data_IF_204442149373
#
_entry.id   IF_204442149373
#
_cell.length_a   1.000
_cell.length_b   1.000
_cell.length_c   1.000
_cell.angle_alpha   90.00
_cell.angle_beta   90.00
_cell.angle_gamma   90.00
#
_symmetry.space_group_name_H-M   'P 1'
#
loop_
_entity.id
_entity.type
_entity.pdbx_description
1 polymer ?
#
# COMPACT_ATOMS: atom_id res chain seq x y z
N UNK A 1 32.80 4.42 7.24
CA UNK A 1 31.37 4.42 8.07
C UNK A 1 30.39 3.77 7.53
N UNK A 2 29.70 2.83 8.26
CA UNK A 2 28.32 1.84 7.55
C UNK A 2 28.19 3.22 7.18
N UNK A 3 27.17 2.28 5.72
CA UNK A 3 25.79 3.34 4.95
C UNK A 3 24.59 3.75 5.77
N UNK A 4 24.56 3.18 6.66
CA UNK A 4 23.30 3.04 7.88
C UNK A 4 23.75 4.75 8.42
N UNK A 5 25.13 4.35 9.12
CA UNK A 5 25.47 5.84 9.58
C UNK A 5 25.50 7.19 8.87
N UNK A 6 25.86 7.47 7.55
CA UNK A 6 26.11 8.58 6.57
C UNK A 6 24.20 8.45 6.34
N UNK A 7 23.53 7.74 6.39
CA UNK A 7 21.71 7.88 6.20
C UNK A 7 21.28 8.68 7.36
N UNK A 8 21.80 8.40 8.45
CA UNK A 8 21.33 8.74 9.68
C UNK A 8 21.94 10.20 9.58
N UNK A 9 22.75 10.39 9.73
CA UNK A 9 23.57 11.94 9.79
C UNK A 9 22.75 12.70 8.50
N UNK A 10 22.45 12.58 7.28
CA UNK A 10 22.14 13.53 6.86
C UNK A 10 20.52 13.58 6.55
N UNK A 11 19.58 12.71 7.16
CA UNK A 11 18.69 11.93 8.48
C UNK A 11 18.58 13.40 8.91
N UNK A 12 19.03 13.46 10.00
CA UNK A 12 19.18 14.88 10.61
C UNK A 12 19.46 15.87 10.98
N UNK A 13 20.31 16.26 9.64
CA UNK A 13 20.47 17.27 9.05
C UNK A 13 19.32 17.79 8.04
N UNK A 14 17.94 16.95 7.74
CA UNK A 14 17.10 17.57 6.64
C UNK A 14 16.08 17.41 7.94
N UNK A 15 16.17 17.77 9.07
CA UNK A 15 15.01 17.98 10.22
C UNK A 15 15.38 19.18 10.78
N UNK A 16 17.00 19.68 10.86
CA UNK A 16 17.31 21.06 11.02
C UNK A 16 16.79 22.33 9.94
N UNK A 17 16.17 22.03 8.85
CA UNK A 17 14.90 22.50 8.12
C UNK A 17 13.79 23.16 8.52
N UNK A 18 13.01 22.35 9.05
CA UNK A 18 11.82 22.63 9.47
C UNK A 18 11.53 23.45 10.66
N UNK A 19 10.49 24.15 10.22
CA UNK A 19 9.32 25.02 10.71
C UNK A 19 8.97 24.41 12.19
N UNK A 20 8.95 25.29 13.38
CA UNK A 20 8.61 25.28 14.20
C UNK A 20 6.81 25.45 13.88
N UNK A 21 5.83 26.06 13.01
CA UNK A 21 5.02 26.50 13.19
C UNK A 21 4.19 25.22 12.78
N UNK A 22 2.92 25.24 13.55
CA UNK A 22 2.05 24.43 13.90
C UNK A 22 0.96 24.27 12.56
N UNK A 23 0.71 25.47 12.62
CA UNK A 23 -0.35 25.76 10.63
C UNK A 23 0.17 25.40 9.78
N UNK A 24 1.03 24.91 9.42
CA UNK A 24 1.39 23.96 7.98
C UNK A 24 0.70 23.82 7.08
N UNK A 25 0.43 24.00 5.90
CA UNK A 25 -0.04 23.05 4.87
C UNK A 25 0.19 21.59 4.92
N UNK A 26 -0.84 20.56 4.57
CA UNK A 26 -0.72 19.19 4.23
C UNK A 26 0.62 18.95 3.53
N UNK A 27 0.64 19.83 2.34
CA UNK A 27 1.91 19.68 1.24
C UNK A 27 3.44 19.70 1.91
N UNK A 28 3.43 20.90 2.91
CA UNK A 28 4.80 20.94 3.76
C UNK A 28 5.33 19.87 4.55
N UNK A 29 3.80 19.31 5.51
CA UNK A 29 4.50 18.24 6.07
C UNK A 29 4.63 17.07 5.31
N UNK A 30 3.72 16.86 4.52
CA UNK A 30 4.06 16.00 3.88
C UNK A 30 5.88 16.08 3.14
N UNK A 31 6.08 16.70 2.69
CA UNK A 31 7.64 16.90 1.75
C UNK A 31 8.64 16.89 2.64
N UNK A 32 8.67 16.68 4.36
CA UNK A 32 9.51 16.45 5.12
C UNK A 32 9.12 15.57 5.57
N UNK A 33 8.64 14.32 5.56
CA UNK A 33 8.64 12.86 5.39
C UNK A 33 9.52 12.63 3.91
N UNK A 34 8.98 12.86 2.51
CA UNK A 34 9.26 12.80 1.53
C UNK A 34 10.34 12.82 1.39
N UNK A 35 11.14 13.58 1.79
CA UNK A 35 12.70 13.96 2.24
C UNK A 35 12.88 12.85 2.77
N UNK A 36 12.88 12.49 3.90
CA UNK A 36 13.53 11.40 4.79
C UNK A 36 13.22 10.09 3.94
N UNK A 37 12.30 9.79 3.52
CA UNK A 37 12.04 8.28 2.53
C UNK A 37 13.04 8.46 1.34
N UNK A 38 13.36 9.41 0.53
CA UNK A 38 14.23 9.64 -0.54
C UNK A 38 15.93 9.35 0.20
N UNK A 39 16.02 9.92 1.06
CA UNK A 39 17.60 9.65 1.44
C UNK A 39 16.96 7.83 2.12
N UNK A 40 16.32 7.36 2.83
CA UNK A 40 16.08 6.11 3.25
C UNK A 40 16.05 4.96 2.11
N UNK A 41 15.99 5.19 0.80
CA UNK A 41 15.32 4.91 -0.40
C UNK A 41 16.10 4.75 -1.53
N UNK A 42 16.90 5.59 -1.52
CA UNK A 42 17.62 6.26 -2.79
C UNK A 42 18.56 4.91 -3.26
N UNK A 43 18.89 4.39 -2.51
CA UNK A 43 19.72 2.83 -2.89
C UNK A 43 19.22 1.89 -3.23
N UNK A 44 17.74 1.57 -3.53
CA UNK A 44 16.76 0.68 -3.82
C UNK A 44 16.06 1.21 -5.09
N UNK A 45 15.50 0.41 -5.94
CA UNK A 45 14.01 0.32 -6.80
C UNK A 45 12.88 0.74 -6.36
N UNK A 46 12.85 1.31 -5.39
CA UNK A 46 11.47 1.93 -4.89
C UNK A 46 11.79 3.13 -5.09
N UNK A 47 10.51 3.51 -5.59
CA UNK A 47 10.45 5.40 -5.79
C UNK A 47 9.31 5.58 -4.99
N UNK A 48 9.46 6.89 -4.87
CA UNK A 48 8.30 7.89 -4.28
C UNK A 48 7.23 8.12 -5.20
N UNK A 49 6.08 7.88 -5.45
CA UNK A 49 5.19 8.67 -6.62
C UNK A 49 4.09 9.66 -5.35
N UNK A 50 4.21 10.61 -5.67
CA UNK A 50 3.82 12.18 -5.30
C UNK A 50 2.84 12.67 -6.55
N UNK A 51 1.97 14.04 -6.33
CA UNK A 51 1.97 14.95 -6.92
C UNK A 51 0.22 14.30 -7.79
N UNK A 52 -0.58 14.08 -7.22
CA UNK A 52 -1.90 14.08 -7.53
C UNK A 52 -2.50 12.39 -7.99
N UNK A 53 -1.60 11.58 -8.05
CA UNK A 53 -1.58 10.63 -8.55
C UNK A 53 -2.40 9.61 -8.05
N UNK A 54 -3.45 8.74 -9.18
CA UNK A 54 -4.36 7.59 -8.92
C UNK A 54 -3.74 6.73 -8.48
N UNK A 55 -3.89 5.39 -7.87
CA UNK A 55 -3.65 4.44 -7.61
C UNK A 55 -4.86 3.14 -8.84
N UNK A 56 -4.30 2.76 -9.65
CA UNK A 56 -4.86 1.79 -10.42
C UNK A 56 -5.24 0.42 -9.69
N UNK A 57 -4.62 0.40 -8.80
CA UNK A 57 -5.16 -1.41 -7.73
C UNK A 57 -6.35 -0.66 -7.02
N UNK A 58 -7.07 0.40 -6.83
CA UNK A 58 -8.53 1.06 -6.65
C UNK A 58 -9.54 0.87 -7.88
N UNK A 59 -9.08 0.99 -9.08
CA UNK A 59 -9.66 1.04 -9.98
C UNK A 59 -10.79 0.04 -10.83
N UNK A 60 -10.19 -1.47 -9.90
CA UNK A 60 -10.85 -2.46 -10.75
C UNK A 60 -11.81 -2.69 -9.02
N UNK A 61 -12.03 -2.40 -8.14
CA UNK A 61 -12.65 -1.96 -7.03
C UNK A 61 -13.64 -1.43 -7.32
N UNK A 62 -13.69 0.03 -7.81
CA UNK A 62 -14.76 1.05 -8.15
C UNK A 62 -15.73 0.70 -9.20
N UNK A 63 -14.59 -0.11 -9.99
CA UNK A 63 -15.88 -0.71 -10.96
C UNK A 63 -16.35 -1.86 -10.88
N UNK A 64 -16.11 -2.68 -9.98
CA UNK A 64 -17.16 -3.63 -9.10
C UNK A 64 -18.44 -2.77 -8.19
N UNK A 65 -18.00 -2.37 -7.67
CA UNK A 65 -18.70 -1.50 -6.83
C UNK A 65 -19.85 -0.73 -7.66
N UNK A 66 -19.65 -0.18 -8.88
CA UNK A 66 -20.27 0.22 -9.97
C UNK A 66 -21.66 -0.74 -10.03
N UNK A 67 -20.76 -1.60 -10.86
CA UNK A 67 -21.64 -2.86 -11.26
C UNK A 67 -22.44 -3.46 -10.21
N UNK A 68 -22.27 -3.56 -9.13
CA UNK A 68 -23.39 -4.05 -8.37
C UNK A 68 -24.35 -3.46 -7.88
N UNK A 69 -23.57 -2.34 -7.49
CA UNK A 69 -24.99 -1.26 -6.60
C UNK A 69 -25.74 -0.11 -8.70
N UNK A 70 -25.71 -0.78 -9.47
CA UNK A 70 -26.39 -0.41 -10.80
C UNK A 70 -25.87 1.15 -10.85
N UNK A 71 -25.00 1.55 -10.38
CA UNK A 71 -24.84 3.07 -10.45
C UNK A 71 -24.24 3.60 -11.98
N UNK A 72 -24.27 2.64 -12.83
CA UNK A 72 -24.29 3.81 -14.36
C UNK A 72 -23.03 3.37 -15.30
N UNK A 73 -22.80 2.69 -16.61
CA UNK A 73 -21.47 2.86 -17.19
C UNK A 73 -21.01 4.78 -17.71
N UNK A 74 -21.30 5.73 -17.09
CA UNK A 74 -21.18 6.99 -17.59
C UNK A 74 -19.99 7.40 -16.60
N UNK A 75 -18.73 7.25 -17.40
CA UNK A 75 -17.45 7.74 -17.00
C UNK A 75 -16.48 6.26 -16.76
N UNK A 76 -15.46 6.85 -17.39
CA UNK A 76 -14.09 6.33 -17.35
C UNK A 76 -13.54 6.16 -15.54
N UNK A 77 -13.56 5.35 -15.21
CA UNK A 77 -12.74 5.19 -13.50
C UNK A 77 -12.19 5.59 -13.37
N UNK A 78 -11.45 6.99 -12.43
CA UNK A 78 -10.15 7.08 -12.30
C UNK A 78 -9.74 6.67 -10.82
N UNK A 79 -8.46 6.05 -10.49
CA UNK A 79 -8.12 5.58 -9.20
C UNK A 79 -8.89 6.45 -7.85
N UNK A 80 -8.25 6.60 -7.09
CA UNK A 80 -8.01 7.07 -5.68
C UNK A 80 -6.93 7.66 -6.13
N UNK A 81 -7.35 9.24 -5.13
CA UNK A 81 -5.68 9.92 -5.48
C UNK A 81 -5.23 9.55 -4.19
N UNK A 82 -3.65 9.61 -3.94
CA UNK A 82 -3.17 9.56 -2.85
C UNK A 82 -2.27 10.07 -2.55
N UNK A 83 -1.85 10.69 -1.34
CA UNK A 83 -0.93 11.78 -0.94
C UNK A 83 0.46 11.12 -1.43
N UNK A 84 0.95 9.78 -1.33
CA UNK A 84 2.34 9.28 -1.29
C UNK A 84 2.11 7.85 -1.72
N UNK A 85 2.71 7.34 -2.76
CA UNK A 85 2.75 6.64 -3.18
C UNK A 85 3.84 5.07 -3.21
N UNK A 86 4.40 4.50 -2.85
CA UNK A 86 5.36 4.14 -2.82
C UNK A 86 5.64 2.78 -4.28
N UNK A 87 6.09 2.48 -5.12
CA UNK A 87 5.91 1.49 -6.31
C UNK A 87 7.77 1.15 -6.41
N UNK A 88 7.31 0.03 -7.36
CA UNK A 88 8.55 -0.54 -7.76
C UNK A 88 8.70 -0.33 -9.21
N UNK A 89 9.74 0.51 -9.80
CA UNK A 89 9.66 0.71 -10.86
C UNK A 89 10.77 -0.94 -11.79
N UNK A 90 10.07 -1.51 -12.83
CA UNK A 90 10.45 -2.21 -13.69
C UNK A 90 10.26 -1.87 -14.91
N UNK A 91 11.56 -1.48 -15.81
CA UNK A 91 11.05 -1.16 -17.23
C UNK A 91 10.44 0.04 -17.12
N UNK A 92 8.91 -0.29 -18.24
CA UNK A 92 7.93 0.53 -18.47
C UNK A 92 6.47 0.36 -17.45
N UNK A 93 6.67 -0.75 -16.68
CA UNK A 93 5.93 -1.25 -15.60
C UNK A 93 5.75 -0.80 -14.47
N UNK A 94 5.43 -0.05 -13.79
CA UNK A 94 5.09 0.42 -12.32
C UNK A 94 4.07 -0.89 -11.74
N UNK A 95 4.58 -0.84 -10.34
CA UNK A 95 3.84 -1.79 -9.33
C UNK A 95 4.17 -1.05 -8.07
N UNK A 96 2.22 -0.72 -7.46
CA UNK A 96 1.94 0.01 -6.21
C UNK A 96 2.48 -1.14 -5.27
N UNK A 97 2.93 -0.57 -4.14
CA UNK A 97 3.22 -1.72 -3.27
C UNK A 97 2.95 -1.01 -1.78
N UNK A 98 2.52 0.17 -1.51
CA UNK A 98 2.00 1.08 -0.39
C UNK A 98 1.40 2.27 -0.87
N UNK A 99 0.32 2.54 -0.12
CA UNK A 99 -0.42 4.03 0.14
C UNK A 99 0.26 4.89 1.13
N UNK A 100 0.58 5.47 1.31
CA UNK A 100 0.45 6.62 2.55
C UNK A 100 -0.26 7.80 2.51
N UNK A 101 -0.35 8.36 3.69
CA UNK A 101 -1.85 9.13 3.99
C UNK A 101 -1.35 10.51 4.63
N UNK A 102 -1.32 11.54 4.32
CA UNK A 102 -1.15 12.53 5.38
C UNK A 102 -2.65 13.56 5.49
N UNK A 103 -2.70 14.01 6.85
CA UNK A 103 -3.30 15.46 6.93
C UNK A 103 -2.27 16.48 7.92
N UNK A 104 -3.43 17.82 8.05
CA UNK A 104 -2.66 18.48 8.83
C UNK A 104 -2.76 18.47 10.28
N UNK A 105 -2.31 18.88 11.19
CA UNK A 105 -2.52 18.83 12.73
C UNK A 105 -3.92 19.06 12.86
N UNK A 106 -4.40 20.04 12.85
CA UNK A 106 -5.69 20.69 12.79
C UNK A 106 -6.87 19.70 12.13
N UNK A 107 -6.43 19.08 11.56
CA UNK A 107 -7.86 18.00 10.94
C UNK A 107 -8.48 17.52 12.26
N UNK A 108 -10.31 17.46 11.86
CA UNK A 108 -10.68 16.60 13.20
C UNK A 108 -10.62 14.75 13.24
N UNK A 109 -10.74 14.46 14.36
CA UNK A 109 -10.81 13.63 14.80
C UNK A 109 -11.25 12.25 13.39
N UNK A 110 -12.62 12.80 12.90
CA UNK A 110 -13.56 12.32 11.97
C UNK A 110 -12.92 12.22 10.91
N UNK A 111 -12.05 13.67 9.85
CA UNK A 111 -11.34 13.45 9.07
C UNK A 111 -10.34 12.46 9.10
N UNK A 112 -9.37 12.64 10.36
CA UNK A 112 -8.43 11.51 10.77
C UNK A 112 -8.86 9.67 10.56
N UNK A 113 -10.13 9.60 11.24
CA UNK A 113 -10.59 8.34 10.91
C UNK A 113 -10.96 8.16 9.40
N UNK A 114 -11.73 8.67 8.74
CA UNK A 114 -12.11 8.60 7.04
C UNK A 114 -10.95 8.65 6.72
N UNK A 115 -9.80 9.32 7.04
CA UNK A 115 -8.64 9.25 6.35
C UNK A 115 -7.49 7.92 6.45
N UNK A 116 -7.88 7.11 7.83
CA UNK A 116 -7.38 5.93 7.92
C UNK A 116 -8.04 4.81 7.25
N UNK A 117 -9.32 5.16 7.40
CA UNK A 117 -10.44 4.11 6.46
C UNK A 117 -10.16 3.81 5.03
N UNK A 118 -9.56 4.90 4.32
CA UNK A 118 -9.34 5.07 3.20
C UNK A 118 -8.41 4.39 2.52
N UNK A 119 -6.81 5.10 3.30
CA UNK A 119 -5.81 4.38 3.77
C UNK A 119 -5.82 2.88 3.87
N UNK A 120 -6.65 2.64 4.64
CA UNK A 120 -6.50 0.64 4.91
C UNK A 120 -7.46 0.12 3.57
N UNK A 121 -8.22 0.82 2.58
CA UNK A 121 -9.04 -0.01 1.82
C UNK A 121 -7.98 0.43 0.74
N UNK A 122 -7.34 1.43 0.39
CA UNK A 122 -6.25 1.49 -0.87
C UNK A 122 -5.38 0.06 -1.10
N UNK A 123 -4.50 0.39 0.55
CA UNK A 123 -3.12 -0.83 0.78
C UNK A 123 -4.27 -2.33 0.21
N UNK A 124 -5.79 -2.62 0.61
CA UNK A 124 -5.97 -3.67 0.70
C UNK A 124 -6.53 -3.98 -0.73
N UNK A 125 -6.45 -2.74 -1.42
CA UNK A 125 -6.66 -3.09 -3.59
C UNK A 125 -5.39 -3.29 -3.86
N UNK A 126 -4.11 -2.85 -3.22
CA UNK A 126 -2.84 -3.21 -3.86
C UNK A 126 -2.29 -4.42 -3.51
N UNK A 127 -2.51 -5.55 -2.16
CA UNK A 127 -2.09 -6.61 -1.95
C UNK A 127 -2.78 -7.28 -2.87
N UNK A 128 -4.52 -6.97 -3.10
CA UNK A 128 -5.51 -8.03 -3.95
C UNK A 128 -4.74 -7.62 -5.47
N UNK A 129 -4.33 -6.77 -5.90
CA UNK A 129 -3.83 -6.62 -7.42
C UNK A 129 -2.45 -7.04 -7.10
N UNK A 130 -1.33 -7.29 -6.25
CA UNK A 130 -0.09 -8.00 -5.88
C UNK A 130 -0.37 -9.32 -6.29
N UNK A 131 -1.54 -9.82 -5.01
CA UNK A 131 -1.69 -11.34 -5.36
C UNK A 131 -2.08 -11.72 -7.19
N UNK A 132 -3.24 -11.27 -7.16
CA UNK A 132 -4.24 -11.31 -8.57
C UNK A 132 -3.16 -11.46 -10.11
N UNK A 133 -2.03 -10.41 -9.64
CA UNK A 133 -1.09 -10.14 -10.81
C UNK A 133 -0.11 -11.17 -11.04
N UNK A 134 0.99 -10.96 -9.73
CA UNK A 134 2.28 -11.66 -9.20
C UNK A 134 1.93 -13.41 -8.79
N UNK A 135 0.80 -13.91 -8.11
CA UNK A 135 0.32 -15.25 -7.53
C UNK A 135 1.47 -15.11 -6.23
N UNK A 136 1.67 -13.70 -5.24
CA UNK A 136 2.59 -13.82 -4.03
C UNK A 136 1.91 -13.57 -3.34
N UNK A 137 1.80 -14.39 -2.31
CA UNK A 137 1.12 -13.71 -0.66
C UNK A 137 1.67 -12.66 0.15
N UNK A 138 1.54 -11.46 0.14
CA UNK A 138 2.16 -10.21 0.74
C UNK A 138 1.47 -9.81 1.34
N UNK A 139 2.28 -8.84 2.47
CA UNK A 139 1.87 -7.85 3.01
C UNK A 139 1.93 -6.08 3.02
N UNK A 140 1.57 -5.31 3.35
CA UNK A 140 2.56 -4.26 2.73
C UNK A 140 2.36 -3.13 4.25
N UNK A 141 3.30 -2.50 4.36
CA UNK A 141 3.73 -1.52 5.38
C UNK A 141 2.97 0.01 4.79
N UNK A 142 2.39 0.56 6.02
CA UNK A 142 1.61 1.52 5.37
C UNK A 142 1.70 2.77 6.51
N UNK A 143 1.68 3.93 6.41
CA UNK A 143 1.82 5.09 6.86
C UNK A 143 0.31 5.68 6.96
N UNK A 144 -0.26 6.59 8.32
CA UNK A 144 -0.85 7.42 8.27
C UNK A 144 -0.09 8.39 8.97
N UNK A 145 -0.09 9.60 8.64
CA UNK A 145 0.28 11.28 9.86
C UNK A 145 -0.96 11.96 9.89
N UNK A 146 -0.39 12.29 10.79
CA UNK A 146 -1.28 13.68 11.63
C UNK A 146 -0.57 14.76 11.97
N UNK A 147 -0.24 16.04 11.15
CA UNK A 147 0.90 16.50 11.64
C UNK A 147 1.88 15.99 11.86
N UNK A 148 2.99 15.81 13.00
CA UNK A 148 4.55 15.42 13.23
C UNK A 148 4.18 13.95 13.21
N UNK A 149 2.66 13.43 13.87
CA UNK A 149 2.68 12.12 14.81
C UNK A 149 1.77 11.29 13.43
N UNK A 150 2.53 9.75 13.49
CA UNK A 150 2.20 8.96 12.84
C UNK A 150 2.28 7.28 13.07
N UNK A 151 1.61 6.67 12.51
CA UNK A 151 1.36 5.26 13.03
C UNK A 151 2.07 4.49 11.40
N UNK A 152 2.95 3.89 11.78
CA UNK A 152 3.26 2.55 10.93
C UNK A 152 2.63 1.50 11.43
N UNK A 153 1.60 0.84 10.11
CA UNK A 153 1.19 -0.49 10.77
C UNK A 153 1.33 -1.17 9.36
N UNK A 154 1.22 -2.45 9.37
CA UNK A 154 1.03 -3.80 8.24
C UNK A 154 -0.28 -4.38 8.04
N UNK A 155 -0.73 -4.51 6.92
CA UNK A 155 -1.99 -5.19 6.48
C UNK A 155 -1.10 -6.77 5.77
N UNK A 156 -2.03 -7.52 6.23
CA UNK A 156 -2.29 -8.95 5.55
C UNK A 156 -3.80 -9.11 5.13
N UNK A 157 -3.69 -9.70 4.06
CA UNK A 157 -4.72 -10.66 3.90
C UNK A 157 -4.73 -11.87 4.51
N UNK A 158 -6.23 -12.94 5.12
CA UNK A 158 -5.62 -13.68 5.68
C UNK A 158 -6.58 -15.14 4.76
N UNK A 159 -6.10 -16.38 5.30
CA UNK A 159 -7.04 -17.13 4.67
C UNK A 159 -8.24 -17.65 4.17
N UNK A 160 -8.45 -16.73 5.46
CA UNK A 160 -10.37 -16.32 5.39
C UNK A 160 -10.82 -15.45 5.01
N UNK A 161 -9.69 -14.91 4.03
CA UNK A 161 -10.23 -13.83 2.67
C UNK A 161 -10.38 -12.34 3.15
N UNK A 162 -10.59 -12.08 4.59
CA UNK A 162 -10.64 -10.90 5.06
C UNK A 162 -8.57 -10.05 5.21
N UNK A 163 -8.88 -8.97 5.50
CA UNK A 163 -7.82 -8.10 5.83
C UNK A 163 -7.14 -7.79 7.37
N UNK A 164 -6.19 -8.17 7.83
CA UNK A 164 -5.77 -7.47 9.05
C UNK A 164 -4.76 -6.03 9.10
N UNK A 165 -5.10 -5.65 9.90
CA UNK A 165 -3.83 -4.25 9.92
C UNK A 165 -3.40 -4.39 11.68
N UNK A 166 -2.11 -4.91 11.97
CA UNK A 166 -1.64 -4.40 13.10
C UNK A 166 -0.58 -3.59 12.79
N UNK A 167 -0.44 -2.37 14.15
CA UNK A 167 0.23 -1.63 14.50
C UNK A 167 1.60 -2.18 14.71
N UNK A 168 2.39 -1.64 14.65
CA UNK A 168 3.88 -1.73 14.04
C UNK A 168 5.02 -0.25 14.92
N UNK A 169 4.37 0.78 14.95
CA UNK A 169 5.48 1.29 15.28
C UNK A 169 4.26 3.10 15.65
N UNK A 170 4.66 3.93 16.66
CA UNK A 170 4.64 5.64 16.54
C UNK A 170 5.61 6.36 16.11
N UNK A 171 5.02 7.10 15.30
CA UNK A 171 6.38 7.62 13.68
C UNK A 171 6.08 9.30 14.73
N UNK A 172 7.04 9.35 15.26
CA UNK A 172 6.64 11.38 15.49
C UNK A 172 8.42 11.88 14.37
N UNK A 173 7.98 13.15 14.03
CA UNK A 173 9.09 13.53 13.56
C UNK A 173 9.22 15.00 14.27
N UNK A 174 10.17 15.48 14.84
CA UNK A 174 10.53 16.17 15.75
C UNK A 174 10.25 17.79 14.92
N UNK A 175 10.03 18.74 15.67
CA UNK A 175 10.17 19.87 15.33
C UNK A 175 11.19 21.10 15.38
N UNK A 176 11.96 20.44 16.45
CA UNK A 176 12.99 21.02 17.02
C UNK A 176 13.61 20.25 17.85
N UNK A 177 15.10 20.84 18.38
CA UNK A 177 16.00 20.32 18.93
C UNK A 177 15.97 18.89 20.15
N UNK A 178 14.43 19.55 20.96
CA UNK A 178 14.42 19.58 22.20
C UNK A 178 13.48 17.67 21.65
N UNK A 179 12.90 17.87 20.92
CA UNK A 179 11.79 16.73 20.15
C UNK A 179 13.04 15.40 19.72
N UNK A 180 14.23 15.70 19.78
CA UNK A 180 14.85 14.78 18.99
C UNK A 180 15.10 13.41 19.51
N UNK A 181 14.71 13.39 20.96
CA UNK A 181 14.51 12.22 21.57
C UNK A 181 13.18 11.10 21.19
N UNK A 182 12.36 11.63 20.95
CA UNK A 182 11.33 10.75 19.81
C UNK A 182 11.60 10.30 18.55
N UNK A 183 12.77 10.47 17.83
CA UNK A 183 13.28 10.74 16.73
C UNK A 183 13.71 9.00 16.45
N UNK A 184 14.91 8.36 17.61
CA UNK A 184 15.31 7.17 17.52
C UNK A 184 14.24 5.99 17.30
N UNK A 185 12.91 5.81 17.74
CA UNK A 185 12.15 5.19 17.54
C UNK A 185 11.64 5.28 16.24
N UNK A 186 11.06 6.55 15.71
CA UNK A 186 10.99 6.87 13.75
C UNK A 186 12.03 6.33 12.98
N UNK A 187 12.87 6.31 13.68
CA UNK A 187 14.58 6.04 12.42
C UNK A 187 14.36 4.61 12.12
N UNK A 188 14.25 3.92 13.53
CA UNK A 188 14.31 2.13 13.76
C UNK A 188 12.89 1.72 13.55
N UNK A 189 12.01 2.21 13.15
CA UNK A 189 10.55 2.23 12.56
C UNK A 189 10.74 2.14 11.08
N UNK A 190 11.64 3.28 10.71
CA UNK A 190 12.08 3.42 9.20
C UNK A 190 13.15 2.43 8.38
N UNK A 191 14.09 2.42 9.21
CA UNK A 191 15.16 1.43 8.58
C UNK A 191 13.92 -0.14 9.06
N UNK A 192 13.47 -0.61 9.85
CA UNK A 192 12.98 -1.85 9.32
C UNK A 192 11.64 -1.90 8.29
N UNK A 193 11.00 -0.71 8.28
CA UNK A 193 9.70 -0.69 6.69
C UNK A 193 10.56 -0.47 5.62
N UNK A 194 11.74 0.06 5.62
CA UNK A 194 12.83 -0.05 4.16
C UNK A 194 13.52 -1.52 4.30
N UNK A 195 13.75 -2.09 5.07
CA UNK A 195 13.95 -3.81 4.43
C UNK A 195 12.76 -4.03 4.53
N UNK A 196 11.87 -4.14 4.84
CA UNK A 196 10.50 -5.33 4.53
C UNK A 196 10.30 -4.58 3.30
N UNK A 197 10.07 -3.76 2.56
CA UNK A 197 10.43 -2.88 1.59
C UNK A 197 10.98 -3.52 0.00
N UNK A 198 12.51 -3.31 0.56
CA UNK A 198 13.09 -3.70 -0.05
C UNK A 198 12.93 -5.38 -0.20
N UNK A 199 13.38 -6.29 0.54
CA UNK A 199 12.54 -7.76 0.44
C UNK A 199 11.64 -8.14 -0.37
N UNK A 200 10.48 -7.60 0.04
CA UNK A 200 9.14 -7.45 -1.22
C UNK A 200 9.36 -7.09 -2.24
N UNK A 201 9.99 -5.62 -2.53
CA UNK A 201 10.63 -5.80 -3.87
C UNK A 201 11.15 -6.66 -4.83
N UNK A 202 12.36 -7.46 -3.63
CA UNK A 202 12.88 -8.40 -4.24
C UNK A 202 11.89 -9.76 -4.67
N UNK A 203 11.11 -10.08 -3.91
CA UNK A 203 10.02 -11.42 -4.83
C UNK A 203 8.93 -10.49 -6.06
N UNK A 204 8.47 -8.87 -5.86
CA UNK A 204 7.58 -8.83 -6.97
C UNK A 204 8.71 -8.86 -7.81
N UNK A 205 10.00 -8.30 -7.68
CA UNK A 205 10.85 -8.56 -9.32
C UNK A 205 10.93 -10.02 -10.05
N UNK A 206 11.09 -11.02 -9.25
CA UNK A 206 11.26 -12.20 -9.36
C UNK A 206 10.12 -12.80 -10.16
N UNK A 207 9.11 -12.17 -9.46
CA UNK A 207 7.97 -13.00 -9.90
C UNK A 207 7.57 -12.35 -11.74
N UNK A 208 8.17 -10.54 -10.96
CA UNK A 208 8.07 -10.28 -13.19
C UNK A 208 8.96 -10.60 -13.81
N UNK A 209 9.47 -11.59 -13.89
CA UNK A 209 11.04 -12.12 -14.00
C UNK A 209 9.94 -13.59 -14.92
N UNK A 210 9.91 -14.32 -14.03
CA UNK A 210 8.91 -15.41 -14.14
C UNK A 210 7.74 -15.16 -15.73
N UNK A 211 7.27 -14.10 -14.95
CA UNK A 211 5.86 -14.00 -16.13
C UNK A 211 6.26 -13.29 -17.20
N UNK A 212 7.57 -12.74 -16.99
CA UNK A 212 8.00 -11.87 -18.94
C UNK A 212 8.95 -13.54 -19.50
N UNK A 213 9.46 -14.56 -18.53
CA UNK A 213 10.14 -15.29 -19.43
C UNK A 213 8.66 -16.58 -19.88
N UNK A 214 7.60 -16.58 -19.46
CA UNK A 214 6.24 -17.49 -19.18
C UNK A 214 6.23 -16.61 -20.78
N UNK A 215 5.60 -15.17 -20.84
CA UNK A 215 5.13 -14.46 -22.19
C UNK A 215 6.15 -14.70 -23.09
N UNK A 216 7.54 -15.02 -23.36
CA UNK A 216 8.24 -14.63 -24.22
C UNK A 216 8.27 -16.11 -24.81
N UNK A 217 7.75 -17.66 -23.92
CA UNK A 217 8.15 -18.74 -24.09
C UNK A 217 6.75 -18.98 -24.71
N UNK A 218 6.37 -18.56 -25.42
CA UNK A 218 4.83 -19.31 -26.51
C UNK A 218 5.09 -20.70 -26.58
N UNK A 219 4.72 -21.29 -25.74
CA UNK A 219 4.43 -22.62 -26.33
C UNK A 219 3.36 -22.75 -27.48
N UNK A 220 3.37 -22.76 -28.52
CA UNK A 220 2.06 -23.67 -29.28
C UNK A 220 1.56 -24.84 -28.41
N UNK A 221 0.10 -24.76 -28.23
CA UNK A 221 -0.65 -25.94 -27.01
C UNK A 221 -0.35 -26.75 -28.51
N UNK A 222 -0.36 -27.78 -27.65
CA UNK A 222 -0.21 -28.83 -28.48
C UNK A 222 -1.20 -29.44 -28.98
N UNK A 223 -1.24 -29.40 -30.29
CA UNK A 223 -2.26 -30.12 -31.00
C UNK A 223 -3.25 -31.13 -30.28
N UNK A 224 -4.54 -30.87 -29.60
CA UNK A 224 -5.37 -31.77 -28.81
C UNK A 224 -5.28 -32.77 -30.16
N UNK A 225 -5.18 -34.18 -29.36
CA UNK A 225 -5.29 -35.52 -29.64
C UNK A 225 -6.81 -35.65 -29.99
N UNK A 226 -7.14 -36.54 -30.76
CA UNK A 226 -8.63 -36.25 -31.55
C UNK A 226 -9.10 -37.03 -29.94
N UNK A 227 -10.33 -36.16 -29.73
CA UNK A 227 -10.86 -36.64 -28.40
C UNK A 227 -11.47 -38.34 -29.33
N UNK A 228 -11.11 -39.58 -28.29
CA UNK A 228 -12.01 -40.60 -28.95
C UNK A 228 -13.20 -40.35 -28.59
N UNK A 229 -14.32 -40.76 -29.81
CA UNK A 229 -16.06 -41.15 -29.30
C UNK A 229 -16.11 -41.52 -28.08
N UNK A 230 -16.71 -40.45 -27.12
CA UNK A 230 -17.80 -41.64 -25.91
C UNK A 230 -18.55 -40.59 -25.90
N UNK A 231 -20.04 -41.41 -25.96
CA UNK A 231 -21.86 -41.05 -25.79
C UNK A 231 -21.61 -39.91 -25.19
N UNK A 232 -22.42 -39.25 -25.43
CA UNK A 232 -23.47 -38.14 -24.62
C UNK A 232 -24.33 -38.95 -23.68
N UNK A 233 -23.97 -37.93 -22.65
CA UNK A 233 -24.71 -37.33 -21.45
C UNK A 233 -24.49 -36.26 -20.95
N UNK A 234 -25.64 -35.63 -21.23
CA UNK A 234 -25.88 -33.80 -20.73
C UNK A 234 -25.46 -33.92 -19.29
N UNK A 235 -24.70 -32.75 -19.20
CA UNK A 235 -24.95 -31.92 -17.77
C UNK A 235 -24.44 -30.11 -17.87
N UNK A 236 -25.38 -29.16 -17.66
CA UNK A 236 -24.83 -27.96 -17.36
C UNK A 236 -24.23 -27.99 -16.09
N UNK A 237 -22.96 -27.14 -16.52
CA UNK A 237 -22.29 -26.59 -15.33
C UNK A 237 -21.40 -24.92 -16.33
N UNK A 238 -21.99 -24.00 -16.63
CA UNK A 238 -21.46 -22.95 -16.20
C UNK A 238 -21.37 -22.43 -14.73
N UNK A 239 -20.12 -22.59 -14.50
CA UNK A 239 -19.32 -22.57 -13.47
C UNK A 239 -18.67 -20.51 -13.52
N UNK A 240 -19.50 -19.94 -13.28
CA UNK A 240 -19.47 -18.43 -13.02
C UNK A 240 -18.95 -18.38 -11.52
N UNK A 241 -17.35 -19.03 -10.89
CA UNK A 241 -17.59 -19.08 -9.29
C UNK A 241 -17.57 -17.82 -9.04
N UNK A 242 -18.65 -17.03 -8.75
CA UNK A 242 -18.53 -15.48 -8.12
C UNK A 242 -18.37 -16.10 -6.48
N UNK A 243 -16.74 -15.59 -6.19
CA UNK A 243 -16.49 -15.21 -4.88
C UNK A 243 -16.92 -14.06 -4.68
N UNK A 244 -17.69 -14.27 -3.33
CA UNK A 244 -18.21 -13.39 -2.55
C UNK A 244 -17.59 -12.24 -2.14
N UNK A 245 -17.77 -10.77 -2.38
CA UNK A 245 -16.69 -9.54 -1.87
C UNK A 245 -17.27 -8.98 -0.99
N UNK A 246 -18.48 -9.06 -0.20
CA UNK A 246 -19.32 -8.37 0.96
C UNK A 246 -18.17 -8.30 1.86
N UNK A 247 -17.49 -8.79 2.06
CA UNK A 247 -16.67 -8.48 3.22
C UNK A 247 -16.14 -7.43 3.58
N UNK A 248 -15.85 -6.41 2.90
CA UNK A 248 -14.74 -5.58 2.84
C UNK A 248 -15.86 -3.69 3.63
N UNK A 249 -17.38 -3.67 3.19
CA UNK A 249 -17.94 -2.62 3.12
C UNK A 249 -18.41 -2.37 4.73
N UNK A 250 -18.72 -3.29 5.57
CA UNK A 250 -19.47 -3.41 6.51
C UNK A 250 -18.22 -3.91 7.90
N UNK A 251 -17.82 -4.69 7.52
CA UNK A 251 -16.47 -5.68 8.17
C UNK A 251 -15.20 -4.30 9.34
N UNK A 252 -15.26 -3.60 8.14
CA UNK A 252 -14.35 -2.54 8.30
C UNK A 252 -14.39 -1.60 9.41
N UNK A 253 -15.71 -1.36 9.67
CA UNK A 253 -16.27 -0.02 10.08
C UNK A 253 -16.28 -0.84 11.87
N UNK A 254 -16.48 -2.15 12.14
CA UNK A 254 -16.61 -2.65 13.20
C UNK A 254 -15.10 -3.23 13.65
N UNK A 255 -14.49 -3.79 12.79
CA UNK A 255 -12.77 -4.23 13.52
C UNK A 255 -11.45 -2.73 13.13
N UNK A 256 -12.58 -1.82 12.63
CA UNK A 256 -11.02 -0.91 13.27
C UNK A 256 -11.01 0.17 14.27
N UNK A 257 -12.42 -0.15 15.03
CA UNK A 257 -12.96 0.57 16.35
C UNK A 257 -12.11 -0.14 17.02
N UNK A 258 -12.12 -2.04 17.30
CA UNK A 258 -11.21 -2.68 18.59
C UNK A 258 -10.22 -2.43 18.12
N UNK A 259 -9.01 -2.08 16.97
CA UNK A 259 -7.74 -2.26 16.80
C UNK A 259 -6.95 -0.74 17.75
N UNK A 260 -8.05 -0.07 18.16
CA UNK A 260 -7.80 1.32 19.11
C UNK A 260 -8.46 1.48 20.51
N UNK A 261 -9.33 0.19 20.79
CA UNK A 261 -9.96 -0.01 22.28
C UNK A 261 -8.84 -0.77 23.01
N UNK A 262 -7.73 -1.41 22.75
CA UNK A 262 -6.76 -2.58 22.97
C UNK A 262 -5.63 -2.22 23.03
N UNK A 263 -5.08 -1.04 24.08
CA UNK A 263 -3.76 -0.67 24.19
C UNK A 263 -4.55 -0.72 26.09
N UNK A 264 -4.01 -1.36 27.02
CA UNK A 264 -3.81 -1.13 28.45
C UNK A 264 -2.40 -0.03 28.20
N UNK A 265 -2.62 0.63 29.62
CA UNK A 265 -1.62 1.87 30.20
C UNK A 265 -0.72 0.75 30.78
#
# INVERSE_FOLDING_TARGET
MSKNAVSTFDSVRNLARWSSNQDESETTVYRRFAALLDILLDSSNIKLIDGESTSEATKASIDLNRSIFGLGEQSHSFGRRIDLMLGIKHKKQRVEISSNEFKKTIASKDVVLKQQCKNLRTNACIIQQIIAKYKINTSVMVMDFVGSFGCLYMIKKTEEQFYIAKPVAKLAIPYNIDQLGGLEQTLSALFQMRSFLIDQSRHIHEAMIKQEAVNALHFPSLPSLPAASASTIGDTCNDVCCSDPYGLCLHSKRQIINCFKRTPS
#
